data_IF_421186490539
#
_entry.id   IF_421186490539
#
_cell.length_a   1.000
_cell.length_b   1.000
_cell.length_c   1.000
_cell.angle_alpha   90.00
_cell.angle_beta   90.00
_cell.angle_gamma   90.00
#
_symmetry.space_group_name_H-M   'P 1'
#
loop_
_entity.id
_entity.type
_entity.pdbx_description
1 polymer ?
#
# COMPACT_ATOMS: atom_id res chain seq x y z
N UNK A 1 -33.78 10.69 -12.59
CA UNK A 1 -32.77 10.66 -11.91
C UNK A 1 -31.88 9.88 -11.55
N UNK A 2 -30.70 9.54 -12.13
CA UNK A 2 -30.00 7.93 -11.71
C UNK A 2 -28.75 8.50 -10.87
N UNK A 3 -29.00 8.29 -9.59
CA UNK A 3 -27.60 8.71 -8.63
C UNK A 3 -26.67 7.66 -9.04
N UNK A 4 -25.62 7.96 -10.30
CA UNK A 4 -24.52 7.30 -9.92
C UNK A 4 -23.50 7.51 -8.86
N UNK A 5 -24.04 6.56 -7.76
CA UNK A 5 -23.08 6.20 -6.85
C UNK A 5 -21.78 5.96 -7.21
N UNK A 6 -20.95 6.86 -7.74
CA UNK A 6 -19.29 6.90 -7.44
C UNK A 6 -18.92 5.87 -6.25
N UNK A 7 -18.72 4.64 -6.97
CA UNK A 7 -18.30 3.74 -5.77
C UNK A 7 -16.24 4.02 -6.59
N UNK A 8 -16.11 4.73 -5.31
CA UNK A 8 -14.52 4.89 -5.21
C UNK A 8 -14.41 3.34 -4.78
N UNK A 9 -12.85 3.24 -5.13
CA UNK A 9 -12.20 2.53 -5.25
C UNK A 9 -11.88 1.63 -3.88
N UNK A 10 -12.16 0.97 -3.09
CA UNK A 10 -12.29 0.69 -1.67
C UNK A 10 -11.36 -0.53 -1.52
N UNK A 11 -10.57 -0.66 -0.65
CA UNK A 11 -9.44 -2.03 -0.34
C UNK A 11 -10.27 -3.18 -0.64
N UNK A 12 -10.62 -4.32 -1.12
CA UNK A 12 -11.13 -5.31 -0.62
C UNK A 12 -11.11 -5.93 0.56
N UNK A 13 -12.02 -6.89 0.96
CA UNK A 13 -12.44 -6.50 2.85
C UNK A 13 -11.69 -7.58 3.27
N UNK A 14 -10.83 -8.31 2.20
CA UNK A 14 -9.88 -9.63 2.76
C UNK A 14 -8.25 -9.28 2.44
N UNK A 15 -8.44 -8.17 1.99
CA UNK A 15 -6.79 -7.26 1.62
C UNK A 15 -6.28 -6.94 3.50
N UNK A 16 -5.40 -7.44 3.70
CA UNK A 16 -4.76 -6.87 4.97
C UNK A 16 -3.87 -5.62 4.82
N UNK A 17 -4.41 -4.53 4.70
CA UNK A 17 -3.69 -3.11 4.71
C UNK A 17 -2.33 -3.07 6.12
N UNK A 18 -2.53 -3.58 6.66
CA UNK A 18 -1.46 -3.91 8.11
C UNK A 18 -1.36 -4.94 7.66
N UNK A 19 -0.30 -5.95 7.66
CA UNK A 19 0.35 -7.52 6.78
C UNK A 19 0.79 -6.96 9.00
N UNK A 20 0.11 -7.97 9.43
CA UNK A 20 1.01 -8.39 11.04
C UNK A 20 2.45 -9.13 10.82
N UNK A 21 2.37 -9.36 10.14
CA UNK A 21 4.34 -9.37 9.83
C UNK A 21 4.78 -8.75 8.93
N UNK A 22 4.58 -7.36 9.30
CA UNK A 22 5.18 -6.15 8.83
C UNK A 22 6.08 -5.52 9.82
N UNK A 23 7.26 -5.33 9.67
CA UNK A 23 8.33 -4.72 11.09
C UNK A 23 9.44 -4.04 9.61
N UNK A 24 9.20 -2.55 11.06
CA UNK A 24 10.35 -1.90 10.64
C UNK A 24 11.91 -2.36 10.33
N UNK A 25 12.24 -1.91 9.32
CA UNK A 25 13.77 -2.38 9.56
C UNK A 25 14.48 -1.68 10.56
N UNK A 26 15.48 -2.90 11.33
CA UNK A 26 16.26 -2.71 12.46
C UNK A 26 17.31 -1.89 12.09
N UNK A 27 17.70 -1.47 13.06
CA UNK A 27 18.90 -0.20 12.87
C UNK A 27 20.40 -1.32 11.89
N UNK A 28 20.71 -2.38 12.80
CA UNK A 28 21.72 -3.30 11.99
C UNK A 28 21.69 -3.52 10.45
N UNK A 29 20.53 -3.53 10.35
CA UNK A 29 20.00 -4.00 8.86
C UNK A 29 19.73 -3.06 7.93
N UNK A 30 19.72 -1.37 8.36
CA UNK A 30 20.14 -0.26 7.72
C UNK A 30 21.50 -0.09 7.88
N UNK A 31 22.54 -0.38 8.55
CA UNK A 31 24.24 -0.45 8.46
C UNK A 31 24.53 -1.19 7.83
N UNK A 32 24.21 -2.36 7.53
CA UNK A 32 24.07 -3.48 6.40
C UNK A 32 24.12 -3.31 4.83
N UNK A 33 23.35 -2.22 4.82
CA UNK A 33 22.58 -2.06 3.34
C UNK A 33 21.63 -2.93 3.05
N UNK A 34 21.00 -3.63 3.97
CA UNK A 34 20.18 -5.15 3.62
C UNK A 34 18.61 -4.86 3.63
N UNK A 35 18.38 -2.76 3.44
CA UNK A 35 17.27 -1.99 3.08
C UNK A 35 17.19 -1.59 2.53
N UNK A 36 16.25 -0.76 1.82
CA UNK A 36 16.20 0.26 0.29
C UNK A 36 15.07 1.07 1.46
N UNK A 37 15.33 2.42 1.30
CA UNK A 37 14.69 3.73 1.44
C UNK A 37 13.65 3.78 0.82
N UNK A 38 12.25 3.87 0.95
CA UNK A 38 11.26 3.87 -0.26
C UNK A 38 11.04 5.93 0.43
N UNK A 39 11.32 6.65 -0.68
CA UNK A 39 11.66 8.07 -0.72
C UNK A 39 10.24 8.75 -1.18
N UNK A 40 9.41 8.37 -2.41
CA UNK A 40 8.48 8.11 -2.82
C UNK A 40 7.37 6.95 -3.44
N UNK A 41 5.85 6.92 -2.64
CA UNK A 41 5.16 6.17 -3.27
C UNK A 41 4.32 6.34 -4.27
N UNK A 42 4.30 5.36 -5.46
CA UNK A 42 3.18 5.86 -6.26
C UNK A 42 2.13 4.65 -6.34
N UNK A 43 0.89 4.80 -6.27
CA UNK A 43 0.06 4.46 -5.87
C UNK A 43 -0.57 4.36 -7.18
N UNK A 44 -0.71 3.24 -8.14
CA UNK A 44 -1.54 3.26 -9.09
C UNK A 44 -3.03 2.68 -9.07
N UNK A 45 -3.95 3.70 -9.42
CA UNK A 45 -5.27 3.19 -8.74
C UNK A 45 -6.08 3.05 -10.01
N UNK A 46 -5.41 3.36 -11.35
CA UNK A 46 -6.10 3.06 -12.53
C UNK A 46 -7.20 2.20 -13.21
N UNK A 47 -8.47 2.47 -13.26
CA UNK A 47 -9.58 1.25 -13.30
C UNK A 47 -9.25 0.59 -14.98
N UNK A 48 -9.28 -1.00 -14.24
CA UNK A 48 -9.76 -1.66 -15.53
C UNK A 48 -10.89 -1.50 -16.21
N UNK A 49 -11.13 -0.70 -17.27
CA UNK A 49 -12.23 -0.73 -18.30
C UNK A 49 -12.97 -2.07 -18.05
#
# INVERSE_FOLDING_TARGET
MSEEKHHEPTIAPSIDTHNSLETEASDKEKENGDTTEVTRLYLDRTPED
#
